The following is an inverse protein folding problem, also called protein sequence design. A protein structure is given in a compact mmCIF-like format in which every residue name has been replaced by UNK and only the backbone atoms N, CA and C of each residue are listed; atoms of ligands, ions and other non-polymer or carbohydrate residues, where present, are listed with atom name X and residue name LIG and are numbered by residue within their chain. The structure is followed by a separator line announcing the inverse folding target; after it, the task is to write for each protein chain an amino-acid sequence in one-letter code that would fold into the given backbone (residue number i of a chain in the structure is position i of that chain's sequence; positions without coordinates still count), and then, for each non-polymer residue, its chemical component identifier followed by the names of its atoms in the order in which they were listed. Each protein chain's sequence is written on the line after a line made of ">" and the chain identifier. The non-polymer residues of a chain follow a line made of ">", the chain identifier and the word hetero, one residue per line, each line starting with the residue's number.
data_IF_400747355453
#
_entry.id   IF_400747355453
#
_cell.length_a   1.000
_cell.length_b   1.000
_cell.length_c   1.000
_cell.angle_alpha   90.00
_cell.angle_beta   90.00
_cell.angle_gamma   90.00
#
_symmetry.space_group_name_H-M   'P 1'
#
loop_
_entity.id
_entity.type
_entity.pdbx_description
1 polymer ?
#
# COMPACT_ATOMS: atom_id res chain seq x y z
N UNK A 1 -14.31 103.07 -21.39
CA UNK A 1 -14.00 103.66 -20.13
C UNK A 1 -12.94 103.13 -19.58
N UNK A 2 -11.75 104.13 -19.35
CA UNK A 2 -10.24 103.44 -18.44
C UNK A 2 -10.80 102.71 -16.87
N UNK A 3 -10.18 101.81 -16.57
CA UNK A 3 -9.23 101.86 -15.33
C UNK A 3 -8.22 100.28 -15.48
N UNK A 4 -7.28 101.13 -15.19
CA UNK A 4 -5.99 100.12 -15.45
C UNK A 4 -5.91 99.39 -13.88
N UNK A 5 -5.50 98.36 -14.12
CA UNK A 5 -4.16 97.47 -12.73
C UNK A 5 -3.74 98.43 -11.43
N UNK A 6 -4.24 96.55 -10.86
CA UNK A 6 -2.78 96.63 -9.75
C UNK A 6 -2.55 95.12 -9.37
N UNK A 7 -2.13 94.37 -9.66
CA UNK A 7 -1.46 92.64 -8.70
C UNK A 7 -1.62 92.94 -7.25
N UNK A 8 -1.94 91.14 -7.57
CA UNK A 8 -1.01 90.57 -5.96
C UNK A 8 -1.24 89.03 -6.42
N UNK A 9 0.29 88.66 -6.40
CA UNK A 9 0.59 87.44 -6.34
C UNK A 9 0.27 86.57 -5.72
N UNK A 10 -0.45 85.22 -5.61
CA UNK A 10 -0.60 83.72 -4.55
C UNK A 10 0.53 82.96 -4.62
N UNK A 11 1.47 83.25 -3.28
CA UNK A 11 2.42 82.15 -3.80
C UNK A 11 2.06 81.03 -3.20
N UNK A 12 1.96 79.79 -3.70
CA UNK A 12 2.20 78.53 -3.69
C UNK A 12 3.44 77.88 -2.71
N UNK A 13 3.02 77.68 -1.57
CA UNK A 13 3.89 76.55 -0.88
C UNK A 13 3.57 75.16 -0.64
N UNK A 14 4.08 74.46 -1.20
CA UNK A 14 4.09 72.61 -1.13
C UNK A 14 4.70 72.47 0.25
N UNK A 15 3.73 72.03 1.19
CA UNK A 15 4.23 71.14 1.87
C UNK A 15 4.65 69.58 1.75
N UNK A 16 5.79 69.58 1.68
CA UNK A 16 6.17 67.91 1.58
C UNK A 16 6.25 67.00 2.57
N UNK A 17 5.37 66.28 2.39
CA UNK A 17 5.14 64.90 3.52
C UNK A 17 6.28 63.73 2.96
N UNK A 18 6.81 63.68 3.91
CA UNK A 18 8.40 62.65 3.48
C UNK A 18 7.46 61.40 4.21
N UNK A 19 6.40 60.98 3.55
CA UNK A 19 6.27 58.89 3.83
C UNK A 19 7.34 58.57 3.11
N UNK A 20 8.40 58.19 4.60
CA UNK A 20 9.33 56.90 4.94
C UNK A 20 8.49 55.72 4.29
N UNK A 21 9.15 55.38 3.40
CA UNK A 21 8.95 53.81 2.80
C UNK A 21 9.38 53.06 3.67
N UNK A 22 8.93 52.48 4.83
CA UNK A 22 9.42 51.47 6.10
C UNK A 22 9.29 50.39 4.41
N UNK A 23 10.05 49.28 4.26
CA UNK A 23 9.90 47.99 4.03
C UNK A 23 9.06 47.05 5.29
N UNK A 24 8.06 46.55 4.24
CA UNK A 24 6.89 45.87 4.92
C UNK A 24 8.22 44.65 5.64
N UNK A 25 7.71 44.18 6.64
CA UNK A 25 8.84 42.72 6.72
C UNK A 25 7.75 42.18 6.50
N UNK A 26 8.38 41.23 5.51
CA UNK A 26 8.03 40.44 4.79
C UNK A 26 7.89 39.55 5.55
N UNK A 27 6.67 38.57 5.64
CA UNK A 27 6.87 37.15 6.53
C UNK A 27 8.05 36.60 5.51
N UNK A 28 8.80 35.95 6.32
CA UNK A 28 9.86 35.20 5.84
C UNK A 28 8.67 33.98 5.87
N UNK A 29 8.83 33.12 4.48
CA UNK A 29 7.90 32.07 4.77
C UNK A 29 9.24 30.55 5.17
N UNK A 30 8.46 30.57 6.49
CA UNK A 30 9.47 29.38 6.87
C UNK A 30 9.45 28.34 5.92
N UNK A 31 10.32 27.42 5.46
CA UNK A 31 10.70 26.61 5.40
C UNK A 31 9.67 25.98 4.90
N UNK A 32 8.92 25.80 4.26
CA UNK A 32 7.48 24.27 4.53
C UNK A 32 8.29 23.23 4.94
N UNK A 33 8.19 22.54 6.35
CA UNK A 33 8.61 21.97 6.49
C UNK A 33 8.09 20.40 5.48
N UNK A 34 9.44 20.09 5.04
CA UNK A 34 9.11 19.20 3.77
C UNK A 34 8.16 18.14 4.25
N UNK A 35 7.20 18.22 3.30
CA UNK A 35 5.84 17.20 3.28
C UNK A 35 6.56 15.74 3.07
N UNK A 36 5.93 14.88 3.71
CA UNK A 36 6.23 13.47 4.29
C UNK A 36 6.25 12.71 2.78
N UNK A 37 5.35 13.12 1.99
CA UNK A 37 5.59 12.12 0.54
C UNK A 37 7.09 13.11 -0.57
N UNK A 38 7.62 14.08 -0.41
CA UNK A 38 8.24 14.96 -0.86
C UNK A 38 9.52 14.35 -0.36
N UNK A 39 9.44 13.75 0.82
CA UNK A 39 10.89 13.57 1.72
C UNK A 39 11.30 11.94 1.31
N UNK A 40 9.78 11.46 1.22
CA UNK A 40 10.13 9.72 0.85
C UNK A 40 10.72 9.96 -0.68
N UNK A 41 10.12 10.71 -1.32
CA UNK A 41 10.30 10.75 -3.10
C UNK A 41 12.24 11.35 -3.05
N UNK A 42 12.22 11.97 -2.48
CA UNK A 42 13.62 12.56 -2.66
C UNK A 42 14.73 11.65 -2.12
N UNK A 43 14.47 10.48 -1.07
CA UNK A 43 15.47 9.05 -0.73
C UNK A 43 15.21 8.45 -1.60
N UNK A 44 14.04 8.05 -2.03
CA UNK A 44 14.14 6.87 -3.09
C UNK A 44 14.71 7.54 -4.08
N UNK A 45 14.54 8.73 -4.93
CA UNK A 45 15.61 9.21 -6.08
C UNK A 45 17.47 9.27 -5.37
N UNK A 46 17.82 9.71 -4.52
CA UNK A 46 19.09 9.91 -3.82
C UNK A 46 19.87 8.73 -3.53
N UNK A 47 18.79 7.21 -3.77
CA UNK A 47 20.17 6.18 -3.64
C UNK A 47 19.81 5.10 -5.24
N UNK A 48 19.01 5.85 -6.11
CA UNK A 48 18.94 4.65 -6.98
C UNK A 48 19.62 5.20 -8.73
N UNK A 49 20.11 4.41 -9.13
CA UNK A 49 20.95 4.59 -10.75
C UNK A 49 19.69 4.11 -11.56
N UNK A 50 18.57 4.97 -10.96
CA UNK A 50 17.55 4.30 -12.32
C UNK A 50 17.47 5.64 -13.38
N UNK A 51 17.08 5.01 -14.41
CA UNK A 51 16.97 6.43 -15.60
C UNK A 51 15.74 7.04 -15.93
N UNK A 52 14.80 6.96 -14.52
CA UNK A 52 13.41 7.77 -14.30
C UNK A 52 13.44 8.43 -13.09
N UNK A 53 12.38 9.58 -13.13
CA UNK A 53 12.67 10.56 -12.11
C UNK A 53 11.04 10.27 -11.66
N UNK A 54 10.40 10.23 -12.97
CA UNK A 54 8.41 10.16 -12.87
C UNK A 54 7.85 9.29 -12.47
N UNK A 55 6.86 8.47 -11.91
CA UNK A 55 5.96 7.25 -12.12
C UNK A 55 5.78 7.07 -14.03
N UNK A 56 5.49 8.08 -13.88
CA UNK A 56 4.86 7.90 -15.49
C UNK A 56 6.20 7.38 -16.86
N UNK A 57 7.65 7.76 -15.96
CA UNK A 57 8.64 7.95 -17.51
C UNK A 57 9.06 6.17 -16.80
N UNK A 58 9.22 6.23 -15.57
CA UNK A 58 9.42 4.70 -15.04
C UNK A 58 8.99 3.81 -15.63
N UNK A 59 7.16 3.87 -16.06
CA UNK A 59 6.14 3.34 -16.54
C UNK A 59 6.54 2.66 -17.74
N UNK A 60 6.44 3.76 -18.62
CA UNK A 60 6.96 3.55 -19.83
C UNK A 60 8.57 2.99 -20.61
N UNK A 61 9.42 3.42 -19.29
CA UNK A 61 10.70 2.81 -19.80
C UNK A 61 10.37 1.24 -19.47
N UNK A 62 10.23 0.57 -17.91
CA UNK A 62 9.73 -0.45 -17.83
C UNK A 62 8.87 -1.52 -18.55
N UNK A 63 7.42 -0.88 -19.51
CA UNK A 63 7.48 -1.50 -20.45
C UNK A 63 8.40 -1.89 -21.86
N UNK A 64 9.01 -1.11 -22.08
CA UNK A 64 9.57 -0.91 -22.84
C UNK A 64 10.72 -1.77 -22.74
N UNK A 65 11.78 -2.18 -21.38
CA UNK A 65 11.81 -2.95 -21.27
C UNK A 65 11.86 -4.23 -21.51
N UNK A 66 10.19 -4.58 -20.90
CA UNK A 66 10.08 -5.64 -20.70
C UNK A 66 9.59 -6.52 -22.05
N UNK A 67 9.15 -5.78 -23.19
CA UNK A 67 8.61 -5.64 -24.43
C UNK A 67 10.19 -5.85 -24.84
N UNK A 68 11.02 -5.22 -24.64
CA UNK A 68 12.68 -5.93 -25.21
C UNK A 68 13.03 -7.03 -24.81
N UNK A 69 12.52 -7.66 -23.58
CA UNK A 69 13.04 -9.07 -23.17
C UNK A 69 14.06 -8.39 -22.07
N UNK A 70 14.06 -7.60 -21.83
CA UNK A 70 14.95 -7.11 -20.65
C UNK A 70 14.43 -6.99 -19.26
N UNK A 71 14.37 -8.52 -18.66
CA UNK A 71 13.64 -8.52 -17.54
C UNK A 71 13.80 -7.80 -16.42
N UNK A 72 15.34 -7.78 -16.42
CA UNK A 72 16.13 -7.68 -15.07
C UNK A 72 15.59 -5.68 -14.82
N UNK A 73 16.13 -4.96 -15.91
CA UNK A 73 15.80 -3.90 -15.95
C UNK A 73 14.25 -3.55 -16.11
N UNK A 74 13.33 -4.34 -16.68
CA UNK A 74 12.05 -4.21 -16.20
C UNK A 74 11.70 -4.04 -14.26
N UNK A 75 12.11 -5.20 -14.06
CA UNK A 75 11.80 -5.57 -12.64
C UNK A 75 11.99 -4.22 -11.81
N UNK A 76 13.69 -3.63 -12.16
CA UNK A 76 14.51 -1.95 -11.16
C UNK A 76 13.12 -1.18 -11.53
N UNK A 77 13.33 -1.26 -12.98
CA UNK A 77 12.22 0.09 -13.54
C UNK A 77 10.43 0.25 -13.00
N UNK A 78 9.60 -1.08 -12.87
CA UNK A 78 8.51 -1.24 -12.43
C UNK A 78 8.89 -1.45 -10.74
N UNK A 79 9.45 -1.43 -9.83
CA UNK A 79 10.00 -1.57 -8.74
C UNK A 79 9.41 0.15 -8.16
N UNK A 80 10.86 0.15 -9.07
CA UNK A 80 10.65 2.42 -8.86
C UNK A 80 9.30 2.83 -9.14
N UNK A 81 8.91 2.25 -10.64
CA UNK A 81 7.16 2.76 -10.68
C UNK A 81 6.20 3.05 -9.41
N UNK A 82 6.21 1.70 -9.10
CA UNK A 82 5.35 1.40 -8.17
C UNK A 82 5.86 2.19 -6.62
N UNK A 83 7.11 2.62 -6.48
CA UNK A 83 7.69 3.25 -5.30
C UNK A 83 7.12 5.03 -5.31
N UNK A 84 7.17 5.49 -6.94
CA UNK A 84 6.91 6.59 -6.93
C UNK A 84 5.55 6.76 -7.09
N UNK A 85 4.13 5.86 -7.44
CA UNK A 85 2.86 6.04 -7.43
C UNK A 85 2.55 6.12 -5.95
N UNK A 86 3.65 5.32 -5.17
CA UNK A 86 3.05 5.66 -3.19
C UNK A 86 3.38 6.72 -2.96
N UNK A 87 4.40 7.39 -3.67
CA UNK A 87 4.77 8.57 -3.22
C UNK A 87 3.84 9.99 -3.87
N UNK A 88 2.99 9.62 -5.06
CA UNK A 88 2.62 10.39 -5.68
C UNK A 88 0.49 10.22 -4.65
N UNK A 89 0.36 8.83 -4.16
CA UNK A 89 -0.40 8.97 -3.17
C UNK A 89 -0.59 9.24 -1.78
N UNK A 90 0.70 9.82 -1.34
CA UNK A 90 0.99 10.12 -0.33
C UNK A 90 0.58 12.14 0.06
N UNK A 91 1.61 12.30 -1.20
CA UNK A 91 0.96 13.83 -1.79
C UNK A 91 -0.04 14.24 -2.25
N UNK A 92 -1.25 13.30 -2.55
CA UNK A 92 -2.71 13.64 -3.29
C UNK A 92 -3.16 13.10 -1.70
N UNK A 93 -3.18 12.79 -0.62
CA UNK A 93 -3.74 12.55 0.80
C UNK A 93 -3.24 14.11 1.21
N UNK A 94 -2.04 14.00 1.33
CA UNK A 94 -1.71 15.65 2.28
C UNK A 94 -2.49 16.41 1.70
N UNK A 95 -2.72 16.87 0.03
CA UNK A 95 -2.87 17.63 -0.53
C UNK A 95 -4.41 17.87 -0.71
N UNK A 96 -5.35 17.05 -0.08
CA UNK A 96 -6.40 17.14 -0.17
C UNK A 96 -7.58 17.06 -1.12
N UNK A 97 -6.83 16.62 -2.65
CA UNK A 97 -7.51 16.71 -3.73
C UNK A 97 -7.67 15.51 -4.84
N UNK A 98 -9.54 15.41 -4.21
CA UNK A 98 -10.34 14.31 -4.72
C UNK A 98 -9.48 13.65 -6.16
N UNK A 99 -9.27 14.96 -6.98
CA UNK A 99 -8.85 14.41 -8.39
C UNK A 99 -7.55 13.40 -8.38
N UNK A 100 -6.73 14.04 -7.56
CA UNK A 100 -5.11 13.75 -7.47
C UNK A 100 -5.15 12.68 -6.68
N UNK A 101 -6.04 12.15 -5.64
CA UNK A 101 -5.99 10.80 -4.93
C UNK A 101 -6.60 9.89 -5.89
N UNK A 102 -7.77 10.30 -6.77
CA UNK A 102 -8.24 9.06 -7.88
C UNK A 102 -7.03 8.50 -9.13
N UNK A 103 -6.03 9.41 -9.19
CA UNK A 103 -5.05 9.65 -10.26
C UNK A 103 -3.71 8.59 -9.77
N UNK A 104 -3.43 9.30 -8.24
CA UNK A 104 -2.81 8.29 -7.55
C UNK A 104 -2.93 6.94 -7.43
N UNK A 105 -3.91 6.88 -6.91
CA UNK A 105 -4.70 5.02 -6.77
C UNK A 105 -4.61 4.16 -8.22
N UNK A 106 -5.12 5.15 -9.02
CA UNK A 106 -4.95 4.44 -10.65
C UNK A 106 -3.45 3.88 -10.84
N UNK A 107 -2.37 4.69 -10.58
CA UNK A 107 -1.09 4.58 -10.86
C UNK A 107 -0.35 3.18 -9.78
N UNK A 108 -0.97 3.28 -8.46
CA UNK A 108 -0.26 2.58 -7.76
C UNK A 108 -1.37 1.05 -8.59
N UNK A 109 -2.10 1.12 -8.65
CA UNK A 109 -2.94 -0.07 -9.13
C UNK A 109 -2.42 -0.37 -10.47
N UNK A 110 -1.85 0.41 -10.93
CA UNK A 110 -1.13 0.37 -12.84
C UNK A 110 0.45 -0.44 -12.47
N UNK A 111 0.86 0.21 -11.90
CA UNK A 111 2.39 -0.42 -11.26
C UNK A 111 1.90 -1.90 -10.61
N UNK A 112 0.85 -2.03 -9.85
CA UNK A 112 1.04 -3.48 -9.66
C UNK A 112 0.53 -4.52 -10.88
N UNK A 113 -0.19 -4.05 -11.89
CA UNK A 113 -0.48 -4.92 -13.32
C UNK A 113 0.87 -4.70 -14.01
N UNK A 114 2.04 -3.95 -13.98
CA UNK A 114 3.19 -4.03 -14.59
C UNK A 114 3.98 -4.88 -13.74
N UNK A 115 3.85 -5.08 -12.32
CA UNK A 115 4.46 -6.22 -11.63
C UNK A 115 3.92 -7.36 -12.43
N UNK A 116 2.67 -7.62 -11.83
CA UNK A 116 2.11 -8.52 -12.81
C UNK A 116 2.46 -9.90 -14.30
N UNK A 117 2.69 -8.12 -14.87
CA UNK A 117 3.17 -8.44 -16.14
C UNK A 117 4.88 -8.91 -15.90
N UNK A 118 5.57 -8.37 -15.36
CA UNK A 118 7.04 -8.76 -15.03
C UNK A 118 6.92 -10.02 -14.68
N UNK A 119 6.42 -10.42 -13.52
CA UNK A 119 6.11 -12.13 -12.90
C UNK A 119 5.93 -12.87 -14.23
N UNK A 120 4.58 -12.93 -14.96
CA UNK A 120 4.01 -13.57 -16.07
C UNK A 120 5.36 -13.46 -17.10
N UNK A 121 6.32 -12.91 -17.37
CA UNK A 121 7.58 -13.06 -18.13
C UNK A 121 8.74 -14.07 -17.42
N UNK A 122 8.84 -14.24 -16.47
CA UNK A 122 9.22 -14.83 -15.68
C UNK A 122 8.96 -16.34 -15.44
N UNK A 123 7.64 -16.66 -15.83
CA UNK A 123 6.96 -17.64 -15.81
C UNK A 123 6.31 -18.14 -14.40
N UNK A 124 6.51 -16.96 -13.43
CA UNK A 124 5.99 -17.61 -12.27
C UNK A 124 4.68 -16.81 -12.46
N UNK A 125 3.93 -17.85 -12.66
CA UNK A 125 2.40 -17.81 -12.85
C UNK A 125 1.39 -17.55 -11.25
N UNK A 126 1.37 -17.85 -10.72
CA UNK A 126 1.22 -17.72 -9.46
C UNK A 126 1.17 -16.33 -8.76
N UNK A 127 2.33 -15.75 -8.77
CA UNK A 127 2.96 -14.13 -8.59
C UNK A 127 2.13 -13.53 -9.49
N UNK A 128 2.38 -14.16 -10.21
CA UNK A 128 1.50 -12.52 -12.25
C UNK A 128 0.54 -12.56 -11.16
N UNK A 129 -0.67 -13.76 -10.89
CA UNK A 129 -1.79 -13.67 -10.66
C UNK A 129 -2.31 -12.98 -9.15
N UNK A 130 -1.05 -13.04 -8.10
CA UNK A 130 -1.32 -12.32 -7.15
C UNK A 130 -1.39 -11.03 -6.97
N UNK A 131 -0.41 -10.27 -8.22
CA UNK A 131 -0.08 -8.94 -8.40
C UNK A 131 -1.69 -8.27 -9.03
N UNK A 132 -2.30 -9.08 -9.99
CA UNK A 132 -3.69 -8.70 -10.96
C UNK A 132 -4.67 -8.75 -9.96
N UNK A 133 -4.65 -9.77 -9.35
CA UNK A 133 -5.63 -9.78 -7.99
C UNK A 133 -5.67 -8.66 -6.71
N UNK A 134 -4.72 -8.39 -6.69
CA UNK A 134 -4.11 -7.19 -5.81
C UNK A 134 -4.47 -6.05 -6.09
N UNK A 135 -4.24 -5.65 -8.09
CA UNK A 135 -4.90 -4.24 -8.68
C UNK A 135 -6.10 -4.46 -8.65
N UNK A 136 -6.99 -5.71 -8.99
CA UNK A 136 -8.33 -5.88 -8.98
C UNK A 136 -9.55 -5.48 -7.68
N UNK A 137 -8.65 -5.87 -6.86
CA UNK A 137 -9.32 -5.89 -5.32
C UNK A 137 -9.27 -4.09 -4.81
N UNK A 138 -8.19 -3.48 -5.28
CA UNK A 138 -8.54 -2.14 -5.69
C UNK A 138 -9.93 -1.17 -5.42
N UNK A 139 -10.35 -1.90 -6.61
CA UNK A 139 -11.44 -1.42 -6.79
C UNK A 139 -12.83 -1.34 -5.55
N UNK A 140 -12.57 -2.68 -5.11
CA UNK A 140 -13.59 -2.75 -4.10
C UNK A 140 -13.49 -1.83 -3.32
N UNK A 141 -12.34 -1.12 -2.73
CA UNK A 141 -11.77 -0.25 -1.78
C UNK A 141 -12.54 1.35 -1.81
N UNK A 142 -12.78 1.08 -3.11
CA UNK A 142 -12.95 2.94 -3.92
C UNK A 142 -14.38 2.73 -5.01
N UNK A 143 -15.38 2.19 -4.84
CA UNK A 143 -16.26 2.02 -5.82
C UNK A 143 -16.90 3.53 -6.04
N UNK A 144 -16.81 3.72 -7.76
CA UNK A 144 -17.18 4.81 -8.57
C UNK A 144 -15.90 5.72 -8.43
N UNK A 145 -14.78 5.22 -8.88
CA UNK A 145 -13.73 6.20 -9.16
C UNK A 145 -13.07 5.51 -10.24
N UNK A 146 -13.09 6.36 -11.67
CA UNK A 146 -13.78 5.90 -12.85
C UNK A 146 -12.02 5.86 -13.18
N UNK A 147 -10.90 6.22 -12.92
CA UNK A 147 -9.47 6.40 -13.41
C UNK A 147 -9.18 4.94 -12.72
N UNK A 148 -9.20 4.53 -11.57
CA UNK A 148 -9.33 3.12 -11.12
C UNK A 148 -10.14 2.30 -11.95
N UNK A 149 -10.72 2.11 -12.15
CA UNK A 149 -11.53 1.25 -12.63
C UNK A 149 -11.58 0.84 -13.91
N UNK A 150 -10.74 1.26 -14.74
CA UNK A 150 -9.97 1.05 -16.28
C UNK A 150 -8.55 0.34 -15.81
N UNK A 151 -8.07 0.95 -14.60
CA UNK A 151 -6.54 0.00 -14.40
C UNK A 151 -7.07 -1.16 -13.78
N UNK A 152 -8.46 -1.06 -13.00
CA UNK A 152 -8.97 -2.50 -12.60
C UNK A 152 -9.87 -3.52 -13.45
N UNK A 153 -9.99 -2.68 -14.78
CA UNK A 153 -10.51 -3.68 -15.67
C UNK A 153 -9.28 -4.26 -16.44
N UNK A 154 -8.12 -3.41 -16.61
CA UNK A 154 -6.79 -4.14 -17.16
C UNK A 154 -6.52 -5.30 -16.04
N UNK A 155 -5.96 -5.08 -15.31
CA UNK A 155 -5.61 -5.93 -14.08
C UNK A 155 -6.92 -7.21 -14.28
N UNK A 156 -7.89 -7.40 -14.19
CA UNK A 156 -9.24 -8.36 -14.77
C UNK A 156 -8.80 -9.08 -15.69
N UNK A 157 -8.45 -8.38 -16.78
CA UNK A 157 -8.16 -8.74 -18.37
C UNK A 157 -6.78 -9.99 -18.41
N UNK A 158 -5.94 -9.41 -18.16
CA UNK A 158 -4.96 -9.71 -17.06
C UNK A 158 -4.90 -11.51 -16.60
N UNK A 159 -5.64 -10.99 -15.39
CA UNK A 159 -6.17 -12.08 -14.80
C UNK A 159 -6.81 -13.70 -15.42
N UNK A 160 -7.72 -13.23 -16.25
CA UNK A 160 -8.85 -13.95 -16.88
C UNK A 160 -7.57 -14.61 -18.04
N UNK A 161 -6.65 -14.00 -18.51
CA UNK A 161 -6.11 -14.96 -19.60
C UNK A 161 -4.94 -15.51 -19.27
N UNK A 162 -4.87 -15.70 -17.98
CA UNK A 162 -3.92 -16.98 -17.39
C UNK A 162 -4.77 -17.45 -15.74
N UNK A 163 -5.98 -17.22 -16.12
CA UNK A 163 -7.06 -17.82 -15.01
C UNK A 163 -6.89 -19.26 -14.80
N UNK A 164 -6.61 -20.01 -15.86
CA UNK A 164 -6.78 -21.42 -15.52
C UNK A 164 -5.55 -22.20 -16.06
N UNK A 165 -4.22 -21.56 -15.95
CA UNK A 165 -3.38 -21.93 -16.54
C UNK A 165 -2.71 -22.56 -15.14
N UNK A 166 -1.94 -23.62 -14.63
CA UNK A 166 -1.24 -24.19 -13.58
C UNK A 166 -1.74 -23.66 -12.41
N UNK A 167 -3.14 -23.65 -12.11
CA UNK A 167 -3.91 -23.09 -10.56
C UNK A 167 -3.88 -24.12 -9.45
N UNK A 168 -3.09 -23.22 -8.44
CA UNK A 168 -2.87 -24.42 -7.28
C UNK A 168 -4.62 -24.44 -6.48
N UNK A 169 -5.10 -25.47 -6.44
CA UNK A 169 -5.95 -26.03 -5.28
C UNK A 169 -5.39 -26.27 -4.00
N UNK A 170 -6.09 -25.78 -3.11
CA UNK A 170 -5.93 -25.59 -1.51
C UNK A 170 -4.21 -26.13 -1.52
N UNK A 171 -3.95 -25.75 0.01
CA UNK A 171 -2.17 -26.00 0.43
C UNK A 171 -1.72 -26.96 0.17
N UNK A 172 -0.68 -26.65 -1.02
CA UNK A 172 0.72 -27.66 -1.30
C UNK A 172 0.98 -28.62 -0.62
N UNK A 173 1.38 -29.98 -0.69
CA UNK A 173 2.50 -30.35 0.11
C UNK A 173 3.67 -29.97 0.78
N UNK A 174 4.50 -29.26 -0.25
CA UNK A 174 5.04 -28.03 0.43
C UNK A 174 4.98 -27.08 0.94
N UNK A 175 3.54 -26.82 1.67
CA UNK A 175 3.29 -25.34 2.06
C UNK A 175 2.93 -24.11 0.76
N UNK A 176 2.33 -23.56 1.62
CA UNK A 176 2.07 -22.39 0.82
C UNK A 176 2.61 -20.72 1.43
N UNK A 177 2.93 -20.02 0.78
CA UNK A 177 2.87 -18.32 0.98
C UNK A 177 2.10 -17.98 0.50
N UNK A 178 1.12 -16.72 1.57
CA UNK A 178 -0.01 -16.39 1.12
C UNK A 178 0.49 -14.54 1.56
N UNK A 179 0.42 -13.95 0.49
CA UNK A 179 0.83 -12.29 0.58
C UNK A 179 -0.57 -11.35 0.41
N UNK A 180 -0.24 -10.82 1.12
CA UNK A 180 -1.30 -9.02 0.48
C UNK A 180 -0.02 -7.91 0.43
N UNK A 181 -0.55 -7.23 -0.45
CA UNK A 181 0.58 -5.98 -0.79
C UNK A 181 -0.37 -4.91 0.16
N UNK A 182 0.63 -4.30 0.85
CA UNK A 182 0.29 -3.62 1.42
C UNK A 182 0.87 -1.82 0.45
N UNK A 183 1.82 -1.25 0.93
CA UNK A 183 2.52 0.07 0.15
C UNK A 183 3.69 -0.04 0.39
N UNK A 184 4.52 1.25 -0.50
CA UNK A 184 5.79 0.97 -0.16
C UNK A 184 6.56 -0.48 -0.75
N UNK A 185 6.21 -1.19 -0.99
CA UNK A 185 6.95 -2.51 -1.43
C UNK A 185 6.49 -3.63 -0.52
N UNK A 186 6.11 -3.17 0.65
CA UNK A 186 5.87 -3.90 2.00
C UNK A 186 4.60 -4.76 1.65
N UNK A 187 4.53 -5.94 1.94
CA UNK A 187 3.45 -7.20 2.20
C UNK A 187 3.36 -7.68 3.30
N UNK A 188 2.32 -8.27 3.62
CA UNK A 188 1.49 -8.92 4.85
C UNK A 188 1.90 -10.07 3.98
N UNK A 189 2.16 -11.37 4.93
CA UNK A 189 2.73 -12.44 4.75
C UNK A 189 2.05 -13.59 5.78
N UNK A 190 1.79 -15.00 5.26
CA UNK A 190 1.48 -15.87 5.67
C UNK A 190 2.10 -17.16 5.30
N UNK A 191 2.86 -17.90 6.04
CA UNK A 191 3.53 -18.96 5.72
C UNK A 191 3.02 -19.94 6.34
N UNK A 192 2.41 -21.20 5.75
CA UNK A 192 1.22 -22.48 6.14
C UNK A 192 1.92 -23.40 5.54
N UNK A 193 3.31 -24.36 6.69
CA UNK A 193 4.10 -25.59 6.34
C UNK A 193 3.68 -26.43 7.06
N UNK A 194 3.58 -27.96 5.83
CA UNK A 194 2.88 -28.88 6.82
C UNK A 194 3.70 -29.31 8.13
N UNK A 195 3.62 -29.76 9.44
CA UNK A 195 4.34 -30.52 10.03
C UNK A 195 4.23 -32.12 10.62
N UNK A 196 5.67 -31.82 10.09
CA UNK A 196 6.31 -33.41 9.52
C UNK A 196 5.85 -34.40 11.05
N UNK A 197 5.39 -35.37 10.59
CA UNK A 197 4.57 -36.75 11.39
C UNK A 197 3.50 -36.15 12.06
N UNK A 198 2.53 -35.00 11.83
CA UNK A 198 0.66 -34.89 12.56
C UNK A 198 0.66 -34.31 10.95
N UNK A 199 -0.04 -35.19 10.48
CA UNK A 199 -0.99 -35.28 9.48
C UNK A 199 -2.32 -34.66 9.17
N UNK A 200 -2.36 -33.61 8.71
CA UNK A 200 -3.37 -32.38 8.27
C UNK A 200 -2.97 -31.26 9.41
N UNK A 201 -2.06 -31.27 10.15
CA UNK A 201 -1.46 -30.40 10.77
C UNK A 201 -0.74 -29.22 10.43
N UNK A 202 -0.67 -28.09 10.28
CA UNK A 202 -0.05 -26.95 9.60
C UNK A 202 1.02 -25.93 10.66
N UNK A 203 2.17 -25.85 10.45
CA UNK A 203 2.53 -24.35 11.22
C UNK A 203 2.02 -23.13 10.49
N UNK A 204 1.58 -22.66 10.99
CA UNK A 204 1.05 -21.04 9.91
C UNK A 204 2.09 -20.01 11.08
N UNK A 205 2.63 -19.38 10.37
CA UNK A 205 3.25 -18.65 10.29
C UNK A 205 3.29 -16.91 9.89
N UNK A 206 2.61 -16.12 10.48
CA UNK A 206 2.02 -14.84 9.87
C UNK A 206 3.13 -13.85 10.46
N UNK A 207 3.22 -12.72 9.41
CA UNK A 207 4.18 -11.68 9.61
C UNK A 207 2.94 -10.45 9.07
N UNK A 208 2.76 -9.59 9.94
CA UNK A 208 1.99 -8.36 9.45
C UNK A 208 2.66 -6.60 9.53
N UNK A 209 2.25 -5.82 9.07
CA UNK A 209 2.98 -4.81 9.07
C UNK A 209 2.05 -4.08 8.54
N UNK A 210 2.19 -2.36 8.70
CA UNK A 210 1.51 -1.22 8.86
C UNK A 210 2.42 -0.17 8.27
N UNK A 211 2.81 0.04 7.27
CA UNK A 211 3.53 0.30 6.44
C UNK A 211 3.57 1.99 6.97
N UNK A 212 4.65 2.95 7.18
CA UNK A 212 4.94 4.13 7.11
C UNK A 212 5.90 5.21 6.45
N UNK A 213 6.29 6.22 6.32
CA UNK A 213 7.64 6.92 6.28
C UNK A 213 7.47 7.81 7.48
N UNK A 214 8.96 7.60 7.95
CA UNK A 214 9.56 8.22 9.44
C UNK A 214 9.74 9.73 8.85
N UNK A 215 10.08 10.56 10.32
CA UNK A 215 10.18 11.97 9.88
C UNK A 215 11.63 12.38 8.91
N UNK A 216 12.27 11.38 9.07
CA UNK A 216 13.21 11.70 8.10
C UNK A 216 13.05 11.10 6.32
N UNK A 217 12.09 10.41 5.86
CA UNK A 217 11.77 10.10 4.72
C UNK A 217 11.87 8.49 4.40
N UNK A 218 11.65 8.03 5.48
CA UNK A 218 12.83 6.86 5.52
C UNK A 218 11.43 5.66 5.29
N UNK A 219 11.57 4.68 4.25
CA UNK A 219 10.49 3.50 4.75
C UNK A 219 10.66 3.25 6.45
N UNK A 220 8.94 2.66 6.99
CA UNK A 220 9.12 2.08 8.45
C UNK A 220 7.98 1.58 8.18
N UNK A 221 8.36 0.73 9.78
CA UNK A 221 6.53 -0.03 9.32
C UNK A 221 6.25 -0.41 11.14
N UNK A 222 5.10 -0.67 11.65
CA UNK A 222 4.48 -1.26 13.03
C UNK A 222 4.39 -2.26 12.32
N UNK A 223 4.82 -3.60 13.43
CA UNK A 223 5.02 -4.73 12.90
C UNK A 223 3.74 -5.86 14.02
N UNK A 224 3.32 -7.00 13.80
CA UNK A 224 2.85 -7.86 14.37
C UNK A 224 2.99 -9.01 14.12
N UNK A 225 2.91 -10.01 14.57
CA UNK A 225 3.51 -11.95 14.45
C UNK A 225 2.76 -12.83 15.06
N UNK A 226 2.26 -13.97 14.20
CA UNK A 226 1.16 -14.67 14.38
C UNK A 226 1.86 -16.21 14.54
N UNK A 227 2.69 -17.15 15.58
CA UNK A 227 2.75 -18.51 15.16
C UNK A 227 1.84 -19.51 16.14
N UNK A 228 1.52 -20.19 14.90
CA UNK A 228 0.25 -21.17 15.39
C UNK A 228 0.48 -22.72 15.13
N UNK A 229 0.49 -23.43 15.52
CA UNK A 229 -0.33 -25.51 15.17
C UNK A 229 -1.43 -24.95 15.06
N UNK A 230 -1.93 -25.44 13.44
CA UNK A 230 -3.27 -25.02 13.07
C UNK A 230 -3.98 -26.37 12.58
N UNK A 231 -5.27 -26.70 12.33
CA UNK A 231 -5.81 -27.91 11.47
C UNK A 231 -7.23 -26.80 10.65
N UNK A 232 -6.92 -26.83 9.40
CA UNK A 232 -7.97 -26.49 8.76
C UNK A 232 -9.08 -27.77 8.72
N UNK A 233 -10.30 -27.07 9.50
CA UNK A 233 -11.59 -27.97 9.01
C UNK A 233 -12.90 -26.86 8.20
N UNK A 234 -13.08 -27.82 7.42
CA UNK A 234 -14.11 -27.30 6.20
C UNK A 234 -13.64 -26.13 5.56
N UNK A 235 -12.61 -25.87 5.46
CA UNK A 235 -11.17 -25.20 4.79
C UNK A 235 -10.43 -23.39 5.67
N UNK A 236 -11.26 -23.95 7.25
CA UNK A 236 -10.67 -22.85 8.06
C UNK A 236 -10.39 -22.66 9.20
N UNK A 237 -9.30 -22.10 9.46
CA UNK A 237 -8.26 -22.71 10.35
C UNK A 237 -8.64 -21.18 11.78
N UNK A 238 -8.82 -21.55 13.17
CA UNK A 238 -9.25 -20.38 13.69
C UNK A 238 -8.32 -20.78 15.05
N UNK A 239 -7.50 -19.04 14.71
CA UNK A 239 -6.58 -18.88 16.07
C UNK A 239 -6.85 -18.09 17.30
N UNK A 240 -7.49 -18.80 18.42
CA UNK A 240 -7.54 -18.20 19.56
C UNK A 240 -6.19 -17.14 19.98
N UNK A 241 -6.02 -15.60 19.40
CA UNK A 241 -4.35 -15.06 19.71
C UNK A 241 -4.64 -14.39 21.56
N UNK A 242 -5.69 -14.30 22.11
CA UNK A 242 -5.77 -13.63 23.45
C UNK A 242 -5.55 -15.04 24.38
N UNK A 243 -5.89 -15.98 24.32
CA UNK A 243 -5.85 -17.41 25.50
C UNK A 243 -4.58 -17.49 25.05
N UNK A 244 -3.31 -17.32 24.13
CA UNK A 244 -2.62 -17.82 24.47
C UNK A 244 -1.62 -17.74 25.18
N UNK A 245 -1.15 -18.69 25.84
CA UNK A 245 -0.23 -18.72 26.89
C UNK A 245 1.11 -19.39 26.80
N UNK A 246 2.50 -18.53 26.77
CA UNK A 246 3.50 -18.32 26.91
C UNK A 246 4.16 -18.46 25.04
N UNK A 247 5.86 -18.65 25.08
CA UNK A 247 6.47 -18.07 24.29
C UNK A 247 6.17 -19.30 23.18
N UNK A 248 5.81 -20.32 23.14
CA UNK A 248 5.59 -21.20 22.14
C UNK A 248 4.30 -20.94 20.94
N UNK A 249 4.11 -22.25 19.57
CA UNK A 249 3.51 -21.68 18.46
C UNK A 249 2.18 -21.85 19.82
N UNK A 250 0.67 -21.08 19.29
CA UNK A 250 -0.11 -21.43 19.89
C UNK A 250 -0.77 -22.63 19.11
N UNK A 251 -1.60 -23.76 19.93
CA UNK A 251 -1.90 -24.63 19.59
C UNK A 251 -3.94 -24.35 19.08
N UNK A 252 -3.74 -24.13 18.18
CA UNK A 252 -5.12 -24.25 17.44
C UNK A 252 -5.90 -25.20 16.94
N UNK A 253 -5.08 -26.76 16.87
CA UNK A 253 -5.73 -27.74 16.24
C UNK A 253 -6.84 -28.59 16.71
N UNK A 254 -7.94 -27.56 17.37
CA UNK A 254 -9.22 -27.71 17.82
C UNK A 254 -10.55 -27.06 17.17
N UNK A 255 -11.10 -27.80 17.06
CA UNK A 255 -12.30 -27.49 15.88
C UNK A 255 -13.08 -26.64 16.63
N UNK A 256 -13.19 -24.81 17.11
CA UNK A 256 -13.94 -23.92 17.11
C UNK A 256 -14.89 -23.83 16.14
N UNK A 257 -16.45 -24.09 16.40
CA UNK A 257 -17.38 -23.88 15.53
C UNK A 257 -18.56 -23.05 15.39
N UNK A 258 -18.14 -22.73 17.09
CA UNK A 258 -19.65 -21.30 17.80
C UNK A 258 -18.52 -19.99 17.81
N UNK A 259 -18.61 -19.11 16.75
CA UNK A 259 -17.85 -17.57 16.95
C UNK A 259 -18.69 -16.85 17.87
N UNK A 260 -19.83 -16.97 18.19
CA UNK A 260 -20.72 -15.89 19.17
C UNK A 260 -20.14 -15.56 20.38
N UNK A 261 -19.15 -16.59 20.96
CA UNK A 261 -18.80 -15.86 22.27
C UNK A 261 -17.11 -14.68 21.97
N UNK A 262 -17.18 -14.94 20.88
CA UNK A 262 -15.99 -14.12 20.70
C UNK A 262 -16.13 -12.26 20.18
N UNK A 263 -17.24 -12.37 19.23
CA UNK A 263 -17.81 -11.74 18.07
C UNK A 263 -17.74 -10.14 19.29
N UNK A 264 -17.23 -9.24 18.65
CA UNK A 264 -17.84 -7.86 19.50
C UNK A 264 -17.44 -7.63 21.08
N UNK A 265 -16.57 -8.41 21.22
CA UNK A 265 -15.42 -8.57 22.42
C UNK A 265 -14.39 -7.70 22.44
N UNK A 266 -14.04 -6.74 23.01
CA UNK A 266 -12.95 -6.03 23.25
C UNK A 266 -11.73 -6.59 24.37
N UNK A 267 -11.90 -7.68 24.51
CA UNK A 267 -11.13 -8.20 25.43
C UNK A 267 -10.40 -9.78 24.98
N UNK A 268 -11.01 -9.72 23.73
CA UNK A 268 -11.27 -11.55 22.79
C UNK A 268 -10.11 -10.96 21.33
N UNK A 269 -9.08 -11.90 21.08
CA UNK A 269 -9.00 -11.46 19.57
C UNK A 269 -9.02 -13.20 19.53
N UNK A 270 -9.94 -13.49 17.88
CA UNK A 270 -9.83 -14.53 17.10
C UNK A 270 -9.38 -14.37 16.11
N UNK A 271 -8.38 -15.18 15.32
CA UNK A 271 -8.19 -14.62 13.83
C UNK A 271 -8.52 -15.96 13.60
N UNK A 272 -9.48 -15.70 12.31
CA UNK A 272 -9.77 -16.71 10.96
C UNK A 272 -9.35 -16.51 9.90
N UNK A 273 -8.54 -17.82 9.44
CA UNK A 273 -7.64 -18.07 8.26
C UNK A 273 -8.19 -18.79 7.58
N UNK A 274 -9.17 -18.36 6.08
CA UNK A 274 -10.19 -19.07 5.30
C UNK A 274 -9.54 -19.43 4.22
N UNK A 275 -9.09 -20.82 3.40
CA UNK A 275 -9.11 -21.18 2.19
C UNK A 275 -10.35 -20.71 1.58
N UNK A 276 -10.69 -19.78 0.73
CA UNK A 276 -11.83 -19.46 0.24
C UNK A 276 -12.05 -19.51 -1.08
N UNK A 277 -11.18 -19.66 -2.11
CA UNK A 277 -10.84 -20.04 -3.05
C UNK A 277 -9.49 -20.80 -3.57
N UNK A 278 -9.25 -21.01 -4.24
CA UNK A 278 -8.38 -21.33 -5.50
C UNK A 278 -7.08 -20.32 -4.98
N UNK A 279 -5.89 -20.14 -4.56
CA UNK A 279 -4.87 -19.55 -4.03
C UNK A 279 -5.31 -18.13 -3.09
N UNK A 280 -6.42 -18.34 -2.84
CA UNK A 280 -6.94 -17.50 -2.51
C UNK A 280 -7.15 -17.30 -0.78
N UNK A 281 -6.85 -17.39 0.52
CA UNK A 281 -7.03 -16.78 2.02
C UNK A 281 -7.45 -15.70 2.59
N UNK A 282 -8.51 -15.83 2.69
CA UNK A 282 -9.41 -14.41 3.65
C UNK A 282 -9.23 -14.59 4.90
N UNK A 283 -8.32 -13.53 5.46
CA UNK A 283 -7.84 -13.85 7.04
C UNK A 283 -9.33 -12.35 8.05
N UNK A 284 -9.76 -13.18 8.69
CA UNK A 284 -10.77 -12.05 9.78
C UNK A 284 -10.10 -12.38 10.88
N UNK A 285 -10.57 -10.92 11.52
CA UNK A 285 -10.62 -11.19 13.35
C UNK A 285 -12.40 -11.08 13.71
N UNK A 286 -12.10 -11.87 14.77
CA UNK A 286 -13.58 -11.89 15.94
C UNK A 286 -12.75 -11.57 16.98
N UNK A 287 -14.09 -10.22 17.70
CA UNK A 287 -13.16 -9.59 18.69
C UNK A 287 -12.91 -8.06 18.38
N UNK A 288 -11.73 -7.61 18.89
CA UNK A 288 -10.85 -6.51 19.12
C UNK A 288 -9.38 -7.08 18.22
N UNK A 289 -9.29 -6.14 17.23
CA UNK A 289 -7.83 -6.26 16.95
C UNK A 289 -7.22 -5.32 17.89
N UNK A 290 -7.33 -4.63 18.39
CA UNK A 290 -6.30 -4.40 19.79
C UNK A 290 -6.07 -5.29 20.84
N UNK A 291 -6.70 -6.28 20.91
CA UNK A 291 -6.79 -7.50 21.84
C UNK A 291 -5.81 -8.57 21.24
N UNK A 292 -5.71 -8.60 19.59
CA UNK A 292 -4.56 -9.40 19.55
C UNK A 292 -2.75 -9.03 19.40
N UNK A 293 -2.74 -8.07 20.37
CA UNK A 293 -1.43 -7.58 21.04
C UNK A 293 -0.48 -7.21 19.61
N UNK A 294 -1.02 -6.86 18.51
CA UNK A 294 -0.39 -6.68 17.37
C UNK A 294 0.13 -5.20 17.36
N UNK A 295 1.10 -4.69 17.01
CA UNK A 295 1.36 -3.12 16.95
C UNK A 295 0.87 -1.95 16.46
N UNK A 296 0.74 -0.67 16.42
CA UNK A 296 0.03 0.19 16.69
C UNK A 296 -0.60 0.10 14.87
N UNK A 297 -1.99 0.18 14.48
CA UNK A 297 -2.97 -0.14 13.11
C UNK A 297 -2.58 -1.44 12.60
N UNK A 298 -1.66 -1.97 13.03
CA UNK A 298 -1.28 -3.26 12.50
C UNK A 298 -2.68 -4.26 12.30
N UNK A 299 -2.67 -5.27 11.79
CA UNK A 299 -4.35 -5.88 11.50
C UNK A 299 -3.80 -6.86 10.36
N UNK A 300 -4.46 -7.91 10.45
CA UNK A 300 -3.96 -9.55 9.58
C UNK A 300 -5.05 -9.61 9.29
N UNK A 301 -6.65 -8.63 9.14
CA UNK A 301 -7.61 -8.21 8.09
C UNK A 301 -7.13 -8.10 6.61
N UNK A 302 -7.89 -9.11 5.96
CA UNK A 302 -7.61 -9.17 4.65
C UNK A 302 -7.85 -10.34 3.37
N UNK A 303 -8.19 -9.87 1.76
CA UNK A 303 -7.77 -10.73 1.24
C UNK A 303 -5.84 -11.24 0.94
N UNK A 304 -5.52 -12.47 0.94
CA UNK A 304 -4.02 -13.00 0.59
C UNK A 304 -3.90 -13.86 -0.54
N UNK A 305 -3.00 -13.66 -1.69
CA UNK A 305 -2.90 -14.51 -2.64
C UNK A 305 -1.92 -15.34 -2.59
N UNK A 306 -1.81 -16.92 -2.93
CA UNK A 306 -0.60 -17.43 -3.15
C UNK A 306 0.77 -16.79 -3.66
N UNK A 307 1.73 -16.44 -3.24
CA UNK A 307 2.66 -16.03 -3.93
C UNK A 307 4.04 -17.77 -4.15
N UNK A 308 4.99 -17.78 -4.97
CA UNK A 308 5.73 -19.13 -4.96
C UNK A 308 7.15 -18.09 -5.14
N UNK A 309 8.30 -18.61 -4.06
CA UNK A 309 9.61 -17.99 -3.62
C UNK A 309 9.72 -16.89 -2.20
N UNK A 310 10.27 -16.55 -1.72
CA UNK A 310 11.06 -15.14 -1.38
C UNK A 310 11.71 -14.76 -2.65
#
# INVERSE_FOLDING_TARGET
>A
MNVKLVLAAAVIAVSGASTALMPAPGAAQTPHADSRAELYRRNLLAGEDVPCRTNASCAALGVAALEAGRIKDAQTLVAMEAALAEASAMQAAEGNSPKATSSARARVAMALVHQGDVQLKLGALPDARAYYRSAASRGDDYPGDALLGRTVAAARERLEAISHQAVVTGVPPGGARFSRYMFFGAWNSIDVKPVKGRCGVYRLDGEFVYPTVSPNGEPSANMGSLLALVRFYDGAARVPVTDARGDGPIDATAKIANLAPLDQRDDKCLIEFKLSAPETLDVRTHGSVTACGFGFNVSADGRYYLMTGS
#
